data_IF_047513430837
#
_entry.id   IF_047513430837
#
_cell.length_a   1.000
_cell.length_b   1.000
_cell.length_c   1.000
_cell.angle_alpha   90.00
_cell.angle_beta   90.00
_cell.angle_gamma   90.00
#
_symmetry.space_group_name_H-M   'P 1'
#
loop_
_entity.id
_entity.type
_entity.pdbx_description
1 polymer ?
#
# COMPACT_ATOMS: atom_id res chain seq x y z
N UNK A 1 -4.31 1.21 8.69
CA UNK A 1 -3.98 -0.25 7.78
C UNK A 1 -5.58 -0.84 7.71
N UNK A 2 -6.16 -1.27 8.83
CA UNK A 2 -7.83 -1.72 8.58
C UNK A 2 -8.19 -0.42 7.68
N UNK A 3 -8.75 0.81 8.17
CA UNK A 3 -8.54 1.39 7.18
C UNK A 3 -9.05 1.00 5.54
N UNK A 4 -7.72 1.19 5.40
CA UNK A 4 -7.52 0.86 3.86
C UNK A 4 -8.45 -0.48 3.51
N UNK A 5 -8.62 -1.64 4.36
CA UNK A 5 -8.89 -2.80 3.90
C UNK A 5 -10.71 -2.78 3.72
N UNK A 6 -11.56 -1.81 4.41
CA UNK A 6 -12.38 -1.31 4.25
C UNK A 6 -12.88 -0.13 3.34
N UNK A 7 -11.79 0.88 2.79
CA UNK A 7 -12.04 1.43 1.85
C UNK A 7 -11.82 0.54 0.82
N UNK A 8 -10.83 -0.22 0.25
CA UNK A 8 -11.37 -1.70 -1.04
C UNK A 8 -12.43 -1.91 -0.95
N UNK A 9 -13.29 -2.79 0.39
CA UNK A 9 -14.98 -3.44 0.39
C UNK A 9 -15.90 -2.39 0.13
N UNK A 10 -15.05 -0.37 0.29
CA UNK A 10 -16.33 0.27 0.12
C UNK A 10 -16.45 0.31 -1.94
N UNK A 11 -15.58 -0.17 -2.10
CA UNK A 11 -14.68 -0.07 -3.65
C UNK A 11 -14.36 1.04 -4.36
N UNK A 12 -13.46 1.24 -3.70
CA UNK A 12 -12.34 2.63 -3.47
C UNK A 12 -10.89 1.63 -3.24
N UNK A 13 -10.35 0.95 -4.07
CA UNK A 13 -9.01 0.13 -3.92
C UNK A 13 -7.70 0.89 -4.30
N UNK A 14 -7.97 2.06 -5.55
CA UNK A 14 -6.86 2.64 -5.44
C UNK A 14 -6.54 3.83 -4.09
N UNK A 15 -7.42 4.18 -3.62
CA UNK A 15 -7.36 5.03 -2.30
C UNK A 15 -6.84 3.69 -1.49
N UNK A 16 -7.54 2.95 -1.25
CA UNK A 16 -6.58 1.76 -0.10
C UNK A 16 -5.43 1.46 -0.27
N UNK A 17 -4.91 1.97 -2.06
CA UNK A 17 -3.17 1.69 -1.90
C UNK A 17 -2.84 3.18 -1.91
N UNK A 18 -3.31 4.15 -1.76
CA UNK A 18 -2.78 5.45 -0.96
C UNK A 18 -2.47 5.38 -0.09
N UNK A 19 -3.70 5.27 0.93
CA UNK A 19 -3.58 5.22 2.47
C UNK A 19 -2.61 4.80 2.90
N UNK A 20 -2.29 3.12 2.35
CA UNK A 20 -1.20 2.11 2.13
C UNK A 20 0.71 2.94 2.22
N UNK A 21 0.01 3.14 1.16
CA UNK A 21 1.80 4.23 0.14
C UNK A 21 1.95 4.99 1.51
N UNK A 22 1.03 6.09 1.75
CA UNK A 22 1.30 7.25 3.12
C UNK A 22 1.49 6.28 4.57
N UNK A 23 1.12 5.26 5.24
CA UNK A 23 1.69 4.68 6.12
C UNK A 23 2.70 4.12 5.93
N UNK A 24 3.34 3.42 4.77
CA UNK A 24 4.39 3.09 4.84
C UNK A 24 5.56 4.37 4.61
N UNK A 25 5.42 5.52 3.66
CA UNK A 25 5.88 6.64 4.00
C UNK A 25 6.28 7.25 5.53
N UNK A 26 5.11 7.32 6.27
CA UNK A 26 5.41 8.05 7.52
C UNK A 26 6.29 6.98 8.21
N UNK A 27 6.00 5.47 7.96
CA UNK A 27 7.48 4.62 9.10
C UNK A 27 8.65 4.58 8.58
N UNK A 28 9.02 5.12 6.84
CA UNK A 28 10.21 5.00 6.74
C UNK A 28 11.09 6.51 7.15
N UNK A 29 10.00 7.77 7.23
CA UNK A 29 10.69 9.51 7.89
C UNK A 29 10.56 8.93 9.46
N UNK A 30 10.23 7.89 10.02
CA UNK A 30 10.15 7.53 11.01
C UNK A 30 11.55 7.10 11.42
N UNK A 31 12.39 6.27 10.43
CA UNK A 31 13.26 5.71 10.76
C UNK A 31 13.63 4.24 10.28
N UNK A 32 12.59 3.72 9.73
CA UNK A 32 12.81 2.27 9.35
C UNK A 32 13.79 1.97 8.00
N UNK A 33 14.73 1.78 7.95
CA UNK A 33 15.78 1.72 7.02
C UNK A 33 14.85 0.66 5.85
N UNK A 34 14.97 0.97 5.27
CA UNK A 34 14.47 -0.27 3.65
C UNK A 34 15.60 -0.86 3.80
N UNK A 35 16.83 -0.61 3.18
CA UNK A 35 18.13 -1.23 3.13
C UNK A 35 18.47 -2.46 4.03
N UNK A 36 18.21 -2.39 5.37
CA UNK A 36 18.44 -3.34 6.14
C UNK A 36 17.01 -4.44 6.55
N UNK A 37 16.21 -4.44 5.23
CA UNK A 37 14.95 -4.91 5.08
C UNK A 37 15.41 -6.63 4.84
N UNK A 38 14.75 -7.71 4.82
CA UNK A 38 15.03 -8.89 3.91
C UNK A 38 14.50 -8.25 2.59
N UNK A 39 14.94 -9.27 1.36
CA UNK A 39 14.81 -8.91 -0.14
C UNK A 39 13.30 -8.72 -0.31
N UNK A 40 12.65 -9.40 0.53
CA UNK A 40 10.62 -9.32 0.32
C UNK A 40 10.45 -8.35 0.46
N UNK A 41 10.43 -7.95 2.04
CA UNK A 41 10.15 -7.01 2.10
C UNK A 41 10.42 -5.60 1.64
N UNK A 42 12.01 -5.07 1.31
CA UNK A 42 12.45 -4.25 0.28
C UNK A 42 11.61 -4.43 -0.80
N UNK A 43 11.43 -4.97 -1.26
CA UNK A 43 11.43 -4.81 -3.12
C UNK A 43 9.99 -4.81 -2.77
N UNK A 44 9.05 -5.26 -1.92
CA UNK A 44 7.67 -4.62 -1.64
C UNK A 44 7.03 -3.08 -1.25
N UNK A 45 7.97 -2.76 -0.07
CA UNK A 45 8.12 -1.80 0.16
C UNK A 45 8.69 -0.67 -0.53
N UNK A 46 9.51 -0.99 -1.76
CA UNK A 46 9.99 -0.10 -2.81
C UNK A 46 8.92 0.35 -3.72
N UNK A 47 8.41 -0.73 -4.22
CA UNK A 47 7.35 -0.56 -5.35
C UNK A 47 5.84 -0.45 -4.67
N UNK A 48 5.76 -0.10 -3.71
CA UNK A 48 4.53 0.66 -2.64
C UNK A 48 5.38 2.19 -2.82
N UNK A 49 5.93 2.44 -2.54
CA UNK A 49 6.63 3.85 -2.85
C UNK A 49 6.98 4.50 -4.24
N UNK A 50 7.12 3.66 -5.09
CA UNK A 50 7.28 4.19 -6.52
C UNK A 50 5.70 3.64 -6.99
N UNK A 51 4.51 3.37 -6.40
CA UNK A 51 3.30 3.60 -6.97
C UNK A 51 3.10 5.26 -6.70
N UNK A 52 2.31 5.47 -8.12
CA UNK A 52 1.56 6.77 -8.28
C UNK A 52 0.41 6.93 -7.38
N UNK A 53 0.25 8.56 -7.18
CA UNK A 53 -0.62 8.63 -5.61
C UNK A 53 -1.92 8.92 -7.02
N UNK A 54 -2.23 8.07 -6.96
CA UNK A 54 -3.86 7.55 -7.32
C UNK A 54 -5.01 7.54 -7.04
N UNK A 55 -6.15 7.77 -7.05
CA UNK A 55 -7.83 7.53 -6.78
C UNK A 55 -8.85 7.22 -7.24
N UNK A 56 -9.75 7.11 -6.74
CA UNK A 56 -10.76 5.90 -7.66
C UNK A 56 -11.79 6.97 -8.29
N UNK A 57 -11.76 8.17 -7.99
CA UNK A 57 -12.75 9.25 -7.94
C UNK A 57 -12.21 9.50 -9.46
N UNK A 58 -10.66 9.96 -10.16
CA UNK A 58 -10.07 10.15 -10.89
C UNK A 58 -9.59 9.13 -11.96
N UNK A 59 -8.89 8.03 -11.41
CA UNK A 59 -8.29 6.93 -12.21
C UNK A 59 -9.14 5.52 -12.09
N UNK A 60 -10.24 5.54 -12.25
CA UNK A 60 -10.81 4.09 -11.55
C UNK A 60 -11.28 3.64 -12.87
N UNK A 61 -11.27 4.11 -14.39
CA UNK A 61 -11.43 3.81 -16.02
C UNK A 61 -9.91 4.17 -16.58
N UNK A 62 -9.24 4.24 -16.21
CA UNK A 62 -7.60 4.29 -17.11
C UNK A 62 -7.05 3.38 -16.22
N UNK A 63 -7.11 2.45 -15.14
CA UNK A 63 -6.03 1.57 -14.45
C UNK A 63 -6.44 0.93 -13.89
N UNK A 64 -6.40 -0.14 -13.64
CA UNK A 64 -6.74 -1.80 -13.01
C UNK A 64 -6.28 -0.95 -11.75
N UNK A 65 -7.61 -1.79 -11.03
CA UNK A 65 -7.59 -1.26 -9.77
C UNK A 65 -7.51 -3.20 -8.95
N UNK A 66 -6.42 -3.35 -8.20
CA UNK A 66 -6.76 -4.46 -7.30
C UNK A 66 -7.56 -4.96 -6.73
N UNK A 67 -8.06 -6.38 -6.65
CA UNK A 67 -8.93 -6.86 -5.95
C UNK A 67 -8.91 -7.09 -4.43
N UNK A 68 -9.65 -6.63 -3.39
CA UNK A 68 -9.71 -6.90 -1.76
C UNK A 68 -9.17 -8.11 -1.20
N UNK A 69 -8.84 -9.28 -2.05
CA UNK A 69 -7.64 -10.28 -1.68
C UNK A 69 -6.35 -9.80 -1.84
N UNK A 70 -6.12 -9.01 -2.95
CA UNK A 70 -4.81 -8.80 -3.28
C UNK A 70 -4.40 -7.13 -1.89
N UNK A 71 -4.91 -6.38 -1.64
CA UNK A 71 -5.07 -5.37 -0.78
C UNK A 71 -5.29 -6.07 0.13
N UNK A 72 -5.50 -6.83 1.18
CA UNK A 72 -5.44 -7.71 2.33
C UNK A 72 -3.94 -8.09 1.81
N UNK A 73 -3.55 -8.93 1.14
CA UNK A 73 -2.39 -9.43 1.50
C UNK A 73 -1.38 -8.45 0.80
N UNK A 74 -1.16 -7.23 0.75
CA UNK A 74 -0.35 -6.20 0.62
C UNK A 74 -0.47 -5.79 2.02
N UNK A 75 -1.82 -5.20 2.88
CA UNK A 75 -1.81 -4.92 4.05
C UNK A 75 -1.47 -5.47 4.68
N UNK A 76 -1.67 -7.28 4.93
CA UNK A 76 -0.36 -8.21 5.81
C UNK A 76 0.77 -8.38 5.90
N UNK A 77 1.19 -8.11 4.46
CA UNK A 77 2.76 -8.28 3.94
C UNK A 77 3.54 -7.00 4.76
N UNK A 78 3.05 -5.64 4.28
CA UNK A 78 3.21 -4.66 5.01
C UNK A 78 3.52 -4.48 6.50
N UNK A 79 2.68 -5.01 7.16
CA UNK A 79 2.78 -5.18 8.89
C UNK A 79 3.69 -5.70 9.15
N UNK A 80 4.12 -7.01 8.05
CA UNK A 80 5.02 -7.93 8.67
C UNK A 80 6.28 -7.49 8.34
N UNK A 81 6.26 -6.22 7.52
CA UNK A 81 7.59 -6.13 7.64
C UNK A 81 7.87 -4.56 7.85
N UNK A 82 7.06 -3.52 8.40
CA UNK A 82 7.00 -3.15 9.40
C UNK A 82 6.27 -2.44 10.82
N UNK A 83 6.12 -3.66 11.30
CA UNK A 83 5.29 -3.90 12.63
C UNK A 83 6.84 -3.84 13.51
#
# INVERSE_FOLDING_TARGET
>A
MEEAINLAKMGKPLTAMLLIKSYVQEKIEEGKDVNKMDKICRDLISAILATPSINDESWRVFVPSPSLEEIEAVVQKVKECLG
#
